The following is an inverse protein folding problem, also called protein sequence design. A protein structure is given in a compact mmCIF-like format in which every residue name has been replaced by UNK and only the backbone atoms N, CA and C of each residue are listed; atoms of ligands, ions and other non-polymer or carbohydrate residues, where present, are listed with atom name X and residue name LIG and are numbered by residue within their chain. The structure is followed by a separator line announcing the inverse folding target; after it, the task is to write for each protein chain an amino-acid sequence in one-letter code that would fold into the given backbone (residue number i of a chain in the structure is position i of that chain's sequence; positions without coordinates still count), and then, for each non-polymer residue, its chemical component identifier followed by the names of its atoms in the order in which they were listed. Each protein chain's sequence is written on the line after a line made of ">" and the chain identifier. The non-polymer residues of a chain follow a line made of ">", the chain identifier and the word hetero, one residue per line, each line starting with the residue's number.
data_IF_809570150101
#
_entry.id   IF_809570150101
#
_cell.length_a   1.000
_cell.length_b   1.000
_cell.length_c   1.000
_cell.angle_alpha   90.00
_cell.angle_beta   90.00
_cell.angle_gamma   90.00
#
_symmetry.space_group_name_H-M   'P 1'
#
loop_
_entity.id
_entity.type
_entity.pdbx_description
1 polymer ?
#
# COMPACT_ATOMS: atom_id res chain seq x y z
N UNK A 1 3.68 9.12 38.71
CA UNK A 1 2.88 8.31 38.33
C UNK A 1 2.40 9.20 37.17
N UNK A 2 1.98 9.32 36.24
CA UNK A 2 1.37 9.85 35.12
C UNK A 2 1.29 9.43 33.46
N UNK A 3 0.47 8.25 33.19
CA UNK A 3 0.35 7.93 32.18
C UNK A 3 -0.72 8.61 31.27
N UNK A 4 0.30 9.07 30.51
CA UNK A 4 -0.20 9.72 28.81
C UNK A 4 -0.97 8.92 27.82
N UNK A 5 -2.24 8.85 28.03
CA UNK A 5 -2.38 8.16 26.88
C UNK A 5 -2.42 8.58 25.54
N UNK A 6 -1.48 7.41 25.14
CA UNK A 6 -0.88 7.95 23.49
C UNK A 6 -2.23 7.48 22.74
N UNK A 7 -2.85 8.70 22.45
CA UNK A 7 -4.16 8.87 21.40
C UNK A 7 -3.18 8.45 20.30
N UNK A 8 -3.54 7.00 19.31
CA UNK A 8 -2.70 6.08 18.29
C UNK A 8 -3.38 7.61 17.09
N UNK A 9 -2.62 7.93 16.69
CA UNK A 9 -3.02 9.49 15.89
C UNK A 9 -2.56 8.54 14.76
N UNK A 10 -3.91 7.60 14.04
CA UNK A 10 -3.53 6.93 12.42
C UNK A 10 -3.49 8.84 11.30
N UNK A 11 -2.20 8.68 11.04
CA UNK A 11 -2.00 9.83 10.18
C UNK A 11 -2.87 9.56 8.93
N UNK A 12 -3.70 10.46 8.33
CA UNK A 12 -4.02 10.27 7.15
C UNK A 12 -3.84 10.32 6.00
N UNK A 13 -3.81 9.66 4.78
CA UNK A 13 -3.39 9.73 3.43
C UNK A 13 -2.75 11.15 3.03
N UNK A 14 -2.10 11.52 2.02
CA UNK A 14 -2.14 12.60 1.41
C UNK A 14 -2.77 12.86 0.36
N UNK A 15 -3.97 13.52 0.27
CA UNK A 15 -4.71 14.16 -0.37
C UNK A 15 -3.98 15.15 -1.75
N UNK A 16 -4.43 14.29 -3.15
CA UNK A 16 -3.79 15.03 -3.84
C UNK A 16 -4.74 14.86 -5.29
N UNK A 17 -6.35 16.02 -5.28
CA UNK A 17 -7.38 15.70 -6.32
C UNK A 17 -6.41 15.51 -7.70
N UNK A 18 -5.34 16.00 -8.01
CA UNK A 18 -5.10 15.70 -9.97
C UNK A 18 -4.40 14.95 -9.91
N UNK A 19 -3.70 14.09 -8.95
CA UNK A 19 -2.39 13.38 -9.28
C UNK A 19 -2.81 12.04 -10.69
N UNK A 20 -2.10 11.29 -11.20
CA UNK A 20 -2.45 9.56 -11.38
C UNK A 20 -2.68 8.75 -10.86
N UNK A 21 -3.13 7.84 -11.55
CA UNK A 21 -3.88 6.64 -10.29
C UNK A 21 -2.40 6.26 -9.88
N UNK A 22 -0.98 5.90 -10.65
CA UNK A 22 -0.44 5.15 -10.41
C UNK A 22 0.48 6.29 -9.05
N UNK A 23 0.71 7.51 -9.24
CA UNK A 23 0.43 8.21 -7.98
C UNK A 23 0.00 8.45 -6.40
N UNK A 24 -1.36 7.98 -7.04
CA UNK A 24 -2.18 7.90 -5.75
C UNK A 24 -1.75 6.57 -5.04
N UNK A 25 -1.43 5.69 -5.69
CA UNK A 25 -0.97 4.05 -5.25
C UNK A 25 0.55 4.31 -4.44
N UNK A 26 1.15 5.06 -5.13
CA UNK A 26 2.74 5.47 -4.29
C UNK A 26 2.36 6.15 -3.17
N UNK A 27 1.02 7.26 -2.86
CA UNK A 27 1.28 8.18 -1.97
C UNK A 27 0.66 7.24 -0.90
N UNK A 28 -0.54 6.32 -1.33
CA UNK A 28 -0.90 5.60 -0.33
C UNK A 28 0.13 4.28 0.12
N UNK A 29 0.93 3.81 -0.54
CA UNK A 29 1.89 2.83 -0.06
C UNK A 29 3.15 3.28 1.10
N UNK A 30 3.37 5.09 0.31
CA UNK A 30 4.19 5.86 1.65
C UNK A 30 3.48 5.96 2.96
N UNK A 31 1.93 6.16 2.95
CA UNK A 31 1.08 6.09 4.05
C UNK A 31 1.15 5.00 4.65
N UNK A 32 0.99 3.60 3.84
CA UNK A 32 0.69 2.51 4.88
C UNK A 32 2.12 2.12 5.49
N UNK A 33 3.45 2.68 5.19
CA UNK A 33 4.54 2.09 5.29
C UNK A 33 4.84 3.10 6.58
N UNK A 34 4.20 4.15 6.93
CA UNK A 34 4.30 4.98 7.64
C UNK A 34 3.27 4.40 9.01
N UNK A 35 2.22 3.67 8.91
CA UNK A 35 1.11 3.31 10.07
C UNK A 35 2.00 2.22 11.05
N UNK A 36 1.66 2.32 12.41
CA UNK A 36 2.01 1.07 13.26
C UNK A 36 1.64 0.10 12.60
N UNK A 37 2.37 -1.07 13.21
CA UNK A 37 2.54 -2.28 12.92
C UNK A 37 1.22 -2.82 13.87
N UNK A 38 -0.14 -3.65 12.88
CA UNK A 38 -1.05 -3.93 13.25
C UNK A 38 -2.14 -3.34 13.41
N UNK A 39 -1.52 -1.99 13.08
CA UNK A 39 -2.85 -0.75 13.46
C UNK A 39 -4.03 -0.72 12.58
N UNK A 40 -4.25 -1.13 11.08
CA UNK A 40 -5.23 -1.39 9.88
C UNK A 40 -5.47 -3.25 10.19
N UNK A 41 -6.41 -3.25 9.22
CA UNK A 41 -7.24 -4.25 8.59
C UNK A 41 -7.25 -4.31 7.11
N UNK A 42 -6.52 -5.03 6.59
CA UNK A 42 -6.64 -4.98 4.57
C UNK A 42 -8.39 -5.56 4.75
N UNK A 43 -8.84 -5.04 4.10
CA UNK A 43 -10.39 -5.97 3.44
C UNK A 43 -10.19 -6.11 1.73
N UNK A 44 -8.99 -6.02 1.41
CA UNK A 44 -9.27 -6.16 0.39
C UNK A 44 -7.86 -7.69 0.18
N UNK A 45 -7.49 -8.36 -1.23
CA UNK A 45 -6.99 -9.37 -1.18
C UNK A 45 -5.53 -9.47 -0.86
N UNK A 46 -5.05 -10.48 -0.67
CA UNK A 46 -3.01 -10.35 -0.46
C UNK A 46 -2.52 -9.68 -1.68
N UNK A 47 -3.11 -10.60 -3.00
CA UNK A 47 -2.89 -10.03 -4.08
C UNK A 47 -2.86 -8.56 -4.44
N UNK A 48 -3.83 -8.22 -3.88
CA UNK A 48 -4.08 -6.30 -4.10
C UNK A 48 -3.02 -5.60 -3.64
N UNK A 49 -2.79 -6.10 -2.31
CA UNK A 49 -1.74 -5.42 -1.57
C UNK A 49 0.12 -5.83 -2.46
N UNK A 50 0.21 -6.97 -2.71
CA UNK A 50 1.57 -7.11 -3.45
C UNK A 50 1.26 -6.43 -4.82
N UNK A 51 0.23 -5.88 -5.64
CA UNK A 51 0.31 -5.69 -6.56
C UNK A 51 0.33 -4.02 -6.06
N UNK A 52 -0.02 -3.40 -5.41
CA UNK A 52 0.25 -1.89 -4.94
C UNK A 52 1.67 -1.94 -5.00
N UNK A 53 2.49 -2.86 -3.92
CA UNK A 53 3.90 -2.60 -3.16
C UNK A 53 4.95 -2.83 -4.69
N UNK A 54 4.29 -3.69 -5.93
CA UNK A 54 4.94 -3.57 -7.41
C UNK A 54 4.46 -2.81 -7.79
N UNK A 55 3.33 -1.91 -7.97
CA UNK A 55 3.58 -0.62 -8.15
C UNK A 55 4.52 0.43 -7.85
N UNK A 56 4.69 0.59 -6.93
CA UNK A 56 5.31 1.41 -5.82
C UNK A 56 6.71 1.38 -6.15
N UNK A 57 7.08 0.24 -6.30
CA UNK A 57 8.72 -0.22 -6.25
C UNK A 57 9.33 -0.07 -8.15
N UNK A 58 8.12 -0.17 -8.78
CA UNK A 58 8.56 0.18 -10.00
C UNK A 58 9.15 1.49 -10.04
N UNK A 59 8.07 2.42 -9.51
CA UNK A 59 8.34 3.94 -9.65
C UNK A 59 9.91 3.90 -8.77
N UNK A 60 10.69 3.13 -8.07
CA UNK A 60 11.93 3.57 -7.50
C UNK A 60 11.78 4.83 -6.85
N UNK A 61 10.66 4.69 -6.53
CA UNK A 61 10.55 6.32 -5.15
C UNK A 61 10.29 6.76 -3.91
N UNK A 62 10.12 5.30 -3.30
CA UNK A 62 10.13 5.03 -1.91
C UNK A 62 11.33 4.51 -1.66
N UNK A 63 11.93 5.61 -0.61
CA UNK A 63 13.51 5.43 -0.19
C UNK A 63 13.62 4.92 1.30
N UNK A 64 14.42 4.05 1.54
CA UNK A 64 14.79 3.93 2.97
C UNK A 64 15.90 4.89 4.08
N UNK A 65 16.07 4.64 5.04
CA UNK A 65 16.75 5.41 5.99
C UNK A 65 17.57 5.74 5.37
N UNK A 66 18.87 5.41 4.48
CA UNK A 66 20.28 5.25 3.88
C UNK A 66 19.94 6.22 2.61
N UNK A 67 18.07 6.39 2.27
CA UNK A 67 18.77 7.27 1.21
C UNK A 67 18.67 6.20 -0.15
N UNK A 68 18.28 5.37 -0.02
CA UNK A 68 18.52 4.08 -1.02
C UNK A 68 17.53 3.97 -1.38
N UNK A 69 16.41 3.01 -2.70
CA UNK A 69 15.54 2.74 -2.89
C UNK A 69 15.03 1.73 -2.28
N UNK A 70 14.13 1.05 -1.67
CA UNK A 70 13.52 0.44 -0.58
C UNK A 70 13.17 -0.94 -1.70
N UNK A 71 13.69 -1.79 -1.32
CA UNK A 71 13.43 -3.53 -1.80
C UNK A 71 12.22 -3.87 -2.02
N UNK A 72 11.95 -4.27 -2.78
CA UNK A 72 10.30 -4.95 -3.53
C UNK A 72 9.85 -5.85 -1.62
N UNK A 73 11.11 -6.43 -0.93
CA UNK A 73 10.66 -7.19 0.06
C UNK A 73 10.61 -6.46 1.08
N UNK A 74 11.01 -6.04 1.50
CA UNK A 74 11.38 -4.82 2.30
C UNK A 74 10.08 -4.09 2.53
N UNK A 75 9.68 -3.16 1.55
CA UNK A 75 8.08 -2.76 1.05
C UNK A 75 7.00 -3.60 1.88
N UNK A 76 6.85 -4.75 1.13
CA UNK A 76 5.80 -6.29 1.16
C UNK A 76 6.11 -5.84 2.88
N UNK A 77 6.95 -6.44 3.69
CA UNK A 77 7.18 -6.55 4.89
C UNK A 77 6.40 -5.55 5.61
N UNK A 78 7.21 -4.44 5.55
CA UNK A 78 6.44 -3.26 6.36
C UNK A 78 4.99 -3.33 6.30
N UNK A 79 4.29 -3.26 4.89
CA UNK A 79 2.97 -2.80 4.91
C UNK A 79 2.31 -4.34 5.11
N UNK A 80 3.06 -5.24 5.24
CA UNK A 80 2.32 -6.62 5.27
C UNK A 80 2.16 -6.75 7.10
N UNK A 81 2.81 -6.46 7.93
CA UNK A 81 3.41 -6.20 9.46
C UNK A 81 2.45 -4.98 9.96
N UNK A 82 1.92 -4.06 8.98
CA UNK A 82 0.83 -2.92 9.15
C UNK A 82 -0.70 -3.40 9.71
N UNK A 83 -0.41 -4.56 8.47
CA UNK A 83 -2.21 -5.07 7.80
C UNK A 83 -2.50 -6.08 9.16
N UNK A 84 -1.36 -6.29 9.57
CA UNK A 84 -1.43 -7.86 10.86
C UNK A 84 -1.34 -9.26 10.19
N UNK A 85 -0.73 -9.18 8.94
CA UNK A 85 -0.48 -10.06 8.00
C UNK A 85 0.97 -11.14 7.63
N UNK A 86 0.86 -12.07 7.62
CA UNK A 86 2.43 -12.59 7.31
C UNK A 86 2.67 -12.31 5.57
N UNK A 87 3.85 -12.24 5.55
CA UNK A 87 4.44 -11.67 4.34
C UNK A 87 4.48 -12.83 3.54
N UNK A 88 3.83 -12.76 1.93
CA UNK A 88 3.86 -13.63 1.29
C UNK A 88 5.52 -14.27 0.91
N UNK A 89 5.61 -15.19 0.74
CA UNK A 89 7.29 -15.83 0.84
C UNK A 89 7.62 -15.29 -0.66
N UNK A 90 6.71 -15.72 -1.80
CA UNK A 90 6.70 -15.80 -3.25
C UNK A 90 6.37 -14.54 -3.89
N UNK A 91 6.85 -13.38 -3.60
CA UNK A 91 6.14 -12.25 -4.18
C UNK A 91 6.29 -12.45 -5.59
N UNK A 92 7.37 -12.34 -6.18
CA UNK A 92 7.62 -12.60 -7.52
C UNK A 92 7.05 -13.30 -8.24
N UNK A 93 6.45 -14.29 -7.81
CA UNK A 93 5.28 -15.57 -8.00
C UNK A 93 3.98 -15.12 -8.25
N UNK A 94 3.54 -14.22 -7.27
CA UNK A 94 2.16 -13.33 -7.06
C UNK A 94 2.09 -11.98 -8.08
N UNK A 95 3.33 -11.80 -8.44
CA UNK A 95 3.33 -10.54 -9.60
C UNK A 95 3.34 -11.23 -10.89
N UNK A 96 3.66 -12.40 -11.36
CA UNK A 96 3.48 -13.21 -12.67
C UNK A 96 2.32 -12.98 -13.04
N UNK A 97 1.56 -14.37 -11.81
CA UNK A 97 -0.02 -14.48 -11.56
C UNK A 97 -1.02 -13.55 -11.91
N UNK A 98 -0.10 -11.87 -11.46
CA UNK A 98 -1.08 -10.71 -11.35
C UNK A 98 -1.22 -10.20 -12.82
N UNK A 99 0.39 -10.22 -13.82
CA UNK A 99 -0.03 -10.15 -15.08
C UNK A 99 -0.27 -11.08 -15.80
N UNK A 100 -0.89 -12.11 -15.90
CA UNK A 100 -1.48 -13.60 -16.24
C UNK A 100 -2.96 -12.74 -15.84
N UNK A 101 -3.24 -12.49 -15.10
CA UNK A 101 -4.61 -12.27 -15.35
C UNK A 101 -5.70 -11.57 -16.64
N UNK A 102 -7.14 -12.21 -17.14
CA UNK A 102 -7.45 -12.23 -17.95
C UNK A 102 -8.42 -10.94 -17.58
N UNK A 103 -8.56 -10.25 -16.31
CA UNK A 103 -9.55 -9.18 -15.74
C UNK A 103 -8.90 -8.27 -15.55
N UNK A 104 -8.97 -6.96 -16.43
CA UNK A 104 -8.02 -5.99 -16.20
C UNK A 104 -8.53 -5.29 -15.05
N UNK A 105 -10.17 -5.82 -14.71
CA UNK A 105 -10.95 -4.78 -13.50
C UNK A 105 -10.32 -5.07 -12.32
N UNK A 106 -9.69 -6.00 -12.29
CA UNK A 106 -8.67 -6.64 -10.74
C UNK A 106 -7.65 -5.98 -10.38
N UNK A 107 -7.15 -5.57 -11.70
CA UNK A 107 -5.92 -4.27 -10.83
C UNK A 107 -6.26 -3.57 -10.53
N UNK A 108 -5.61 -2.91 -9.13
CA UNK A 108 -5.53 -2.35 -8.25
C UNK A 108 -5.03 -0.74 -9.04
N UNK A 109 -4.53 -0.99 -10.46
CA UNK A 109 -4.50 0.41 -11.20
C UNK A 109 -6.07 0.65 -11.40
N UNK A 110 -6.47 -0.51 -12.42
CA UNK A 110 -7.62 0.00 -12.62
C UNK A 110 -9.07 0.50 -11.62
N UNK A 111 -8.52 -0.37 -10.58
CA UNK A 111 -9.73 0.06 -9.29
C UNK A 111 -9.12 1.41 -8.96
N UNK A 112 -7.84 2.17 -8.40
CA UNK A 112 -7.84 3.51 -8.62
C UNK A 112 -8.05 4.41 -9.43
N UNK A 113 -7.87 4.19 -10.64
CA UNK A 113 -8.41 4.52 -11.85
C UNK A 113 -10.18 4.97 -12.07
N UNK A 114 -10.82 4.13 -11.22
CA UNK A 114 -12.38 4.19 -11.51
C UNK A 114 -12.43 5.03 -9.95
N UNK A 115 -11.95 4.93 -9.18
CA UNK A 115 -12.11 5.97 -7.73
C UNK A 115 -11.45 7.67 -8.33
N UNK A 116 -10.66 7.72 -8.77
CA UNK A 116 -9.86 8.85 -9.33
C UNK A 116 -10.46 10.52 -8.98
N UNK A 117 -11.17 10.09 -8.37
CA UNK A 117 -12.07 11.38 -8.23
C UNK A 117 -12.80 11.33 -6.71
N UNK A 118 -12.53 10.37 -5.95
CA UNK A 118 -12.73 10.36 -4.80
C UNK A 118 -11.01 10.87 -3.95
N UNK A 119 -11.79 11.39 -3.08
CA UNK A 119 -10.65 12.03 -1.90
C UNK A 119 -9.65 10.72 -1.30
N UNK A 120 -10.24 9.78 -0.78
CA UNK A 120 -9.59 8.80 0.32
C UNK A 120 -9.53 7.59 -0.51
N UNK A 121 -9.02 6.96 -1.40
CA UNK A 121 -9.17 5.97 -1.81
C UNK A 121 -9.00 4.77 -1.23
N UNK A 122 -7.56 4.60 -0.66
CA UNK A 122 -6.98 3.79 0.60
C UNK A 122 -8.37 3.24 1.31
N UNK A 123 -9.30 3.88 2.10
CA UNK A 123 -10.28 3.49 2.66
C UNK A 123 -10.95 2.46 2.59
N UNK A 124 -11.26 2.45 1.20
CA UNK A 124 -12.06 1.62 0.69
C UNK A 124 -11.78 -0.26 0.68
N UNK A 125 -10.50 -0.04 1.44
CA UNK A 125 -9.64 -1.32 1.49
C UNK A 125 -8.93 -1.40 2.70
N UNK A 126 -9.54 -0.87 4.03
CA UNK A 126 -8.55 -0.72 5.02
C UNK A 126 -9.89 -0.67 6.00
N UNK A 127 -9.85 -1.07 7.21
CA UNK A 127 -10.56 -0.84 8.59
C UNK A 127 -10.08 -0.30 9.54
#
# INVERSE_FOLDING_TARGET
>A
MNMEKTKNTICAPPINAAASPMARILSDVRWLMAQPRGSLVWMGTQRDLVEMVNIAWMQRAVIDSQGRPCTRKAMADRIFSVVGRPTPNHIARIVSRIGERCSPDLSMLARYARLAGERDIIHHFIK
#
